data_IF_319656671873
#
_entry.id   IF_319656671873
#
_cell.length_a   1.000
_cell.length_b   1.000
_cell.length_c   1.000
_cell.angle_alpha   90.00
_cell.angle_beta   90.00
_cell.angle_gamma   90.00
#
_symmetry.space_group_name_H-M   'P 1'
#
loop_
_entity.id
_entity.type
_entity.pdbx_description
1 polymer ?
#
# COMPACT_ATOMS: atom_id res chain seq x y z
N UNK A 1 16.66 -10.05 -0.60
CA UNK A 1 15.84 -10.07 -1.38
C UNK A 1 15.13 -11.20 -2.57
N UNK A 2 16.22 -10.62 -3.47
CA UNK A 2 16.46 -11.31 -4.84
C UNK A 2 16.38 -12.89 -4.83
N UNK A 3 17.20 -13.79 -3.99
CA UNK A 3 17.32 -15.13 -3.13
C UNK A 3 15.98 -15.49 -3.29
N UNK A 4 15.20 -14.67 -1.92
CA UNK A 4 14.09 -15.89 -1.60
C UNK A 4 12.50 -15.56 -2.01
N UNK A 5 12.48 -14.24 -3.01
CA UNK A 5 11.48 -13.56 -3.66
C UNK A 5 10.89 -14.62 -4.85
N UNK A 6 11.04 -15.40 -5.90
CA UNK A 6 10.44 -16.56 -6.30
C UNK A 6 9.77 -17.38 -5.48
N UNK A 7 10.57 -17.75 -4.63
CA UNK A 7 9.82 -18.86 -3.52
C UNK A 7 8.40 -18.07 -2.70
N UNK A 8 8.58 -17.00 -2.19
CA UNK A 8 7.51 -16.04 -1.62
C UNK A 8 6.66 -16.13 -2.86
N UNK A 9 6.81 -15.67 -4.01
CA UNK A 9 5.68 -15.23 -5.24
C UNK A 9 5.03 -16.65 -5.63
N UNK A 10 5.69 -17.40 -5.66
CA UNK A 10 4.91 -18.85 -5.78
C UNK A 10 4.16 -19.60 -4.55
N UNK A 11 4.90 -19.15 -3.05
CA UNK A 11 4.07 -20.15 -1.88
C UNK A 11 3.19 -19.56 -1.40
N UNK A 12 3.39 -17.85 -1.30
CA UNK A 12 2.57 -17.05 -0.29
C UNK A 12 0.99 -16.70 -0.75
N UNK A 13 -0.37 -17.40 -0.03
CA UNK A 13 -1.61 -16.88 -0.53
C UNK A 13 -1.45 -15.69 -0.47
N UNK A 14 -1.01 -15.00 0.30
CA UNK A 14 -1.56 -13.29 0.30
C UNK A 14 -0.06 -12.78 0.84
N UNK A 15 0.45 -11.81 -0.18
CA UNK A 15 1.55 -10.88 -0.04
C UNK A 15 1.29 -9.27 -0.46
N UNK A 16 1.90 -8.71 0.53
CA UNK A 16 2.41 -7.20 0.00
C UNK A 16 4.00 -7.52 -0.24
N UNK A 17 3.63 -6.40 -1.51
CA UNK A 17 5.32 -6.67 -1.89
C UNK A 17 5.27 -4.90 -1.93
N UNK A 18 6.26 -4.24 -1.40
CA UNK A 18 7.09 -3.04 -1.22
C UNK A 18 8.57 -2.61 -1.34
N UNK A 19 9.34 -1.53 -1.34
CA UNK A 19 10.54 -1.25 -1.33
C UNK A 19 11.17 -1.86 -2.22
N UNK A 20 12.52 -3.11 -1.47
CA UNK A 20 13.48 -3.72 -2.44
C UNK A 20 12.74 -4.83 -3.61
N UNK A 21 11.61 -5.41 -2.77
CA UNK A 21 11.00 -6.25 -3.69
C UNK A 21 10.30 -5.83 -4.83
N UNK A 22 10.01 -4.43 -5.03
CA UNK A 22 9.27 -3.98 -5.96
C UNK A 22 10.75 -3.54 -6.82
N UNK A 23 11.77 -2.75 -6.05
CA UNK A 23 13.06 -2.65 -7.37
C UNK A 23 13.20 -4.18 -7.66
N UNK A 24 13.59 -5.09 -7.41
CA UNK A 24 14.40 -6.21 -7.80
C UNK A 24 13.19 -6.87 -8.62
N UNK A 25 11.28 -7.08 -8.36
CA UNK A 25 10.84 -7.66 -10.03
C UNK A 25 10.75 -6.43 -10.99
N UNK A 26 11.08 -5.17 -10.69
CA UNK A 26 11.24 -4.06 -12.48
C UNK A 26 12.40 -4.51 -13.03
N UNK A 27 13.29 -4.95 -12.37
CA UNK A 27 14.53 -5.56 -13.04
C UNK A 27 14.89 -6.66 -13.32
N UNK A 28 13.69 -7.83 -13.40
CA UNK A 28 13.73 -9.59 -13.42
C UNK A 28 12.48 -9.74 -14.19
N UNK A 29 12.40 -9.82 -15.86
CA UNK A 29 11.09 -10.28 -16.46
C UNK A 29 10.59 -11.28 -15.69
N UNK A 30 10.78 -12.49 -15.52
CA UNK A 30 10.68 -13.82 -14.67
C UNK A 30 10.12 -13.43 -13.61
N UNK A 31 10.65 -12.80 -12.68
CA UNK A 31 9.21 -12.28 -11.45
C UNK A 31 8.42 -11.66 -11.60
N UNK A 32 8.37 -10.69 -13.12
CA UNK A 32 7.59 -9.64 -13.44
C UNK A 32 6.30 -11.11 -13.92
N UNK A 33 6.87 -12.22 -15.07
CA UNK A 33 5.83 -13.01 -15.25
C UNK A 33 5.30 -13.80 -14.07
N UNK A 34 5.74 -13.81 -13.00
CA UNK A 34 5.80 -14.47 -11.73
C UNK A 34 4.65 -14.04 -10.89
N UNK A 35 4.83 -12.53 -10.67
CA UNK A 35 3.74 -11.73 -9.66
C UNK A 35 2.33 -12.12 -10.72
N UNK A 36 2.59 -11.37 -12.28
CA UNK A 36 1.12 -11.73 -12.79
C UNK A 36 0.57 -13.01 -12.75
N UNK A 37 0.94 -13.94 -12.55
CA UNK A 37 0.52 -15.56 -12.69
C UNK A 37 0.18 -16.16 -11.15
N UNK A 38 -0.07 -14.76 -10.26
CA UNK A 38 -0.63 -15.13 -8.75
C UNK A 38 -1.88 -14.92 -8.75
N UNK A 39 -2.26 -13.95 -9.51
CA UNK A 39 -3.90 -13.86 -9.92
C UNK A 39 -4.49 -14.91 -10.63
N UNK A 40 -4.22 -15.79 -11.58
CA UNK A 40 -5.00 -16.87 -12.32
C UNK A 40 -4.57 -17.88 -11.24
N UNK A 41 -4.07 -17.76 -9.94
CA UNK A 41 -4.01 -18.47 -8.87
C UNK A 41 -4.38 -18.53 -7.62
N UNK A 42 -5.54 -17.33 -7.93
CA UNK A 42 -6.14 -16.75 -6.84
C UNK A 42 -5.85 -16.45 -5.41
N UNK A 43 -4.21 -15.80 -5.67
CA UNK A 43 -3.44 -15.64 -5.05
C UNK A 43 -3.97 -13.82 -4.62
N UNK A 44 -4.12 -13.44 -3.24
CA UNK A 44 -4.10 -11.96 -3.56
C UNK A 44 -2.83 -11.34 -2.84
N UNK A 45 -2.36 -10.43 -3.97
CA UNK A 45 -1.17 -9.49 -3.92
C UNK A 45 -1.83 -8.06 -3.90
N UNK A 46 -1.06 -7.04 -3.02
CA UNK A 46 -0.65 -5.83 -2.87
C UNK A 46 0.43 -5.24 -3.34
N UNK A 47 0.70 -4.38 -4.12
CA UNK A 47 2.04 -3.62 -4.70
C UNK A 47 1.78 -2.31 -3.65
N UNK A 48 2.86 -1.83 -2.88
CA UNK A 48 2.71 0.05 -2.21
C UNK A 48 3.58 0.69 -2.79
N UNK A 49 4.16 0.66 -4.15
CA UNK A 49 5.49 1.43 -4.72
C UNK A 49 4.86 2.88 -4.57
N UNK A 50 6.14 3.89 -4.03
CA UNK A 50 5.93 5.35 -4.61
C UNK A 50 6.73 5.70 -5.67
N UNK A 51 6.59 6.67 -6.65
CA UNK A 51 6.52 7.10 -7.76
C UNK A 51 7.63 6.74 -8.15
N UNK A 52 8.91 6.54 -7.40
CA UNK A 52 10.31 5.88 -8.57
C UNK A 52 9.53 4.81 -8.61
N UNK A 53 9.70 4.03 -7.56
CA UNK A 53 9.55 2.38 -7.66
C UNK A 53 8.20 2.07 -8.98
N UNK A 54 7.66 3.04 -8.92
CA UNK A 54 6.23 2.68 -9.98
C UNK A 54 6.86 3.01 -11.13
N UNK A 55 7.54 4.28 -11.50
CA UNK A 55 8.37 4.16 -12.35
C UNK A 55 9.18 3.16 -13.19
N UNK A 56 9.97 2.83 -12.35
CA UNK A 56 10.72 1.71 -13.27
C UNK A 56 9.93 0.41 -13.44
N UNK A 57 9.01 -0.22 -12.26
CA UNK A 57 7.88 -1.51 -12.79
C UNK A 57 7.36 -0.85 -14.15
N UNK A 58 7.35 0.30 -14.57
CA UNK A 58 6.69 0.83 -15.82
C UNK A 58 7.10 0.98 -17.42
N UNK A 59 8.37 1.34 -16.62
CA UNK A 59 9.67 2.08 -17.63
C UNK A 59 9.67 3.55 -17.56
N UNK A 60 9.06 3.90 -17.08
CA UNK A 60 8.81 5.41 -16.99
C UNK A 60 9.94 6.47 -16.55
N UNK A 61 9.71 7.61 -16.58
CA UNK A 61 10.33 8.13 -15.54
C UNK A 61 9.57 8.54 -14.29
N UNK A 62 10.18 9.20 -13.14
CA UNK A 62 9.18 9.41 -11.62
C UNK A 62 8.09 10.91 -11.96
N UNK A 63 9.07 11.73 -12.98
CA UNK A 63 8.19 12.90 -13.44
C UNK A 63 6.80 12.51 -14.39
N UNK A 64 7.13 11.64 -15.11
CA UNK A 64 5.24 10.88 -15.47
C UNK A 64 4.84 10.86 -14.61
N UNK A 65 5.37 9.58 -14.21
CA UNK A 65 4.55 8.90 -13.04
C UNK A 65 3.52 10.35 -11.92
N UNK A 66 4.43 10.93 -11.78
CA UNK A 66 3.81 11.76 -10.92
C UNK A 66 2.75 13.29 -11.48
N UNK A 67 3.06 12.93 -12.49
CA UNK A 67 1.87 13.81 -13.82
C UNK A 67 0.42 13.12 -14.02
N UNK A 68 0.68 11.92 -14.00
CA UNK A 68 -0.72 11.44 -14.29
C UNK A 68 -0.52 9.68 -13.20
N UNK A 69 -0.65 10.24 -12.03
CA UNK A 69 -0.90 9.68 -11.03
C UNK A 69 -2.05 8.36 -11.09
N UNK A 70 -3.19 8.73 -11.40
CA UNK A 70 -4.17 7.80 -11.57
C UNK A 70 -4.13 6.64 -12.76
N UNK A 71 -3.69 7.65 -14.16
CA UNK A 71 -3.59 6.37 -14.89
C UNK A 71 -2.43 5.66 -14.62
N UNK A 72 -1.54 5.82 -14.17
CA UNK A 72 0.30 5.07 -13.58
C UNK A 72 -0.46 3.96 -12.42
N UNK A 73 -0.95 4.22 -11.65
CA UNK A 73 -2.14 3.44 -10.37
C UNK A 73 -2.46 2.29 -11.57
N UNK A 74 -3.57 3.05 -12.06
CA UNK A 74 -3.88 1.50 -12.91
C UNK A 74 -4.00 0.77 -14.15
N UNK A 75 -2.56 1.59 -14.87
CA UNK A 75 -1.56 0.55 -15.49
C UNK A 75 -0.92 -0.57 -14.93
N UNK A 76 -0.46 -0.05 -13.59
CA UNK A 76 0.19 -0.77 -13.00
C UNK A 76 -0.64 -1.82 -12.45
N UNK A 77 -1.91 -1.95 -12.10
CA UNK A 77 -2.81 -3.01 -11.61
C UNK A 77 -3.13 -4.15 -12.49
N UNK A 78 -3.62 -3.20 -14.27
CA UNK A 78 -3.33 -3.96 -15.12
C UNK A 78 -2.52 -4.97 -14.95
N UNK A 79 -1.07 -4.07 -15.31
CA UNK A 79 -0.05 -5.48 -16.06
C UNK A 79 -0.13 -6.06 -14.76
N UNK A 80 -0.38 -6.47 -13.72
CA UNK A 80 0.32 -7.05 -12.45
C UNK A 80 -0.61 -7.92 -12.32
N UNK A 81 -2.08 -7.93 -12.98
CA UNK A 81 -3.37 -8.27 -12.32
C UNK A 81 -3.57 -8.60 -10.61
N UNK A 82 -3.04 -7.49 -9.83
CA UNK A 82 -3.34 -7.14 -8.67
C UNK A 82 -3.61 -5.46 -8.04
N UNK A 83 -4.07 -5.29 -6.64
CA UNK A 83 -4.00 -3.91 -6.33
C UNK A 83 -2.61 -3.55 -6.01
N UNK A 84 -2.56 -2.00 -6.23
CA UNK A 84 -1.56 -1.07 -6.24
C UNK A 84 -2.42 -0.15 -5.38
N UNK A 85 -1.12 0.15 -4.77
CA UNK A 85 -0.84 1.40 -3.69
C UNK A 85 -0.01 2.81 -3.95
N UNK A 86 -0.40 3.07 -4.90
CA UNK A 86 0.53 4.50 -5.54
C UNK A 86 0.89 5.37 -4.29
N UNK A 87 1.74 5.47 -3.33
CA UNK A 87 2.02 6.46 -1.97
C UNK A 87 2.66 7.56 -3.17
N UNK A 88 1.96 8.40 -2.19
CA UNK A 88 2.50 10.02 -2.03
C UNK A 88 0.76 11.06 -1.49
N UNK A 89 1.40 12.12 -1.81
CA UNK A 89 -0.05 12.92 -1.19
C UNK A 89 -1.06 12.66 -2.12
N UNK A 90 -2.34 12.72 -1.98
CA UNK A 90 -3.76 11.74 -2.50
C UNK A 90 -2.92 10.39 -3.01
N UNK A 91 -2.97 9.44 -1.86
CA UNK A 91 -2.19 8.09 -2.57
C UNK A 91 -3.63 7.57 -2.91
N UNK A 92 -2.94 7.14 -4.46
CA UNK A 92 -3.96 6.50 -5.39
C UNK A 92 -3.60 5.36 -5.45
N UNK A 93 -5.34 4.28 -4.88
CA UNK A 93 -5.46 2.91 -4.93
C UNK A 93 -6.09 2.25 -5.99
N UNK A 94 -5.25 1.38 -6.84
CA UNK A 94 -6.35 0.58 -8.39
C UNK A 94 -6.16 -0.80 -8.02
N UNK A 95 -7.37 -1.24 -8.51
CA UNK A 95 -7.50 -3.10 -8.45
C UNK A 95 -8.31 -3.21 -9.75
N UNK A 96 -7.92 -3.84 -11.00
CA UNK A 96 -8.34 -4.33 -11.91
C UNK A 96 -9.45 -4.58 -11.88
N UNK A 97 -10.17 -3.84 -13.11
CA UNK A 97 -11.66 -3.78 -13.35
C UNK A 97 -12.84 -3.46 -12.28
N UNK A 98 -11.92 -2.14 -11.50
CA UNK A 98 -12.74 -1.15 -10.41
C UNK A 98 -12.40 0.10 -10.92
N UNK A 99 -13.12 1.55 -10.68
CA UNK A 99 -12.47 2.51 -10.37
C UNK A 99 -11.34 2.90 -9.67
N UNK A 100 -10.44 3.66 -9.72
CA UNK A 100 -9.26 4.04 -8.88
C UNK A 100 -10.22 4.82 -7.63
N UNK A 101 -9.35 4.60 -6.21
CA UNK A 101 -9.78 5.09 -5.22
C UNK A 101 -8.56 6.57 -5.17
N UNK A 102 -8.98 7.71 -4.42
CA UNK A 102 -7.96 8.46 -3.62
C UNK A 102 -8.40 8.64 -2.62
N UNK A 103 -7.51 8.36 -1.68
CA UNK A 103 -6.76 8.66 -0.19
C UNK A 103 -7.20 9.85 0.23
N UNK A 104 -8.04 10.33 1.15
CA UNK A 104 -8.26 12.07 1.15
C UNK A 104 -7.69 12.24 2.63
N UNK A 105 -6.88 11.09 3.97
CA UNK A 105 -6.52 11.59 4.80
C UNK A 105 -4.98 11.78 4.35
N UNK A 106 -4.36 11.88 5.78
CA UNK A 106 -2.62 11.84 5.74
C UNK A 106 -2.16 13.49 5.51
N UNK A 107 -1.06 13.81 5.87
CA UNK A 107 -0.55 14.91 6.35
C UNK A 107 1.34 14.69 5.82
N UNK A 108 1.69 15.67 5.84
CA UNK A 108 3.09 15.57 5.28
C UNK A 108 4.08 15.07 6.54
N UNK A 109 3.61 14.90 7.73
CA UNK A 109 4.14 14.20 8.92
C UNK A 109 4.33 12.96 8.39
N UNK A 110 3.79 11.92 7.55
CA UNK A 110 3.87 10.64 6.84
C UNK A 110 4.76 10.79 6.39
N UNK A 111 5.63 12.13 5.72
CA UNK A 111 7.15 11.82 5.04
C UNK A 111 8.04 11.68 6.21
N UNK A 112 7.83 11.15 7.15
CA UNK A 112 9.01 10.16 7.59
C UNK A 112 9.67 8.66 7.42
N UNK A 113 10.61 8.65 7.44
CA UNK A 113 10.97 7.11 7.54
C UNK A 113 10.51 6.47 8.15
N UNK A 114 10.38 5.32 7.36
CA UNK A 114 9.92 3.33 8.05
C UNK A 114 7.95 3.72 7.88
N UNK A 115 7.47 4.81 7.88
CA UNK A 115 5.91 5.03 7.95
C UNK A 115 5.03 4.54 6.48
N UNK A 116 5.84 4.07 5.78
CA UNK A 116 6.14 3.17 4.72
C UNK A 116 5.71 1.55 4.79
N UNK A 117 6.41 1.21 5.67
CA UNK A 117 6.71 -0.12 6.66
C UNK A 117 5.85 -0.62 6.96
N UNK A 118 4.99 0.61 7.96
CA UNK A 118 3.86 0.71 8.63
C UNK A 118 3.06 0.69 8.34
N UNK A 119 2.32 0.87 6.74
CA UNK A 119 1.66 0.89 6.02
C UNK A 119 1.76 -0.39 5.06
N UNK A 120 2.92 -0.76 4.84
CA UNK A 120 2.84 -2.20 4.12
C UNK A 120 2.24 -3.42 5.53
N UNK A 121 2.78 -3.08 6.51
CA UNK A 121 2.43 -4.22 7.66
C UNK A 121 0.71 -3.92 7.97
N UNK A 122 0.10 -2.69 8.09
CA UNK A 122 -1.13 -2.81 8.15
C UNK A 122 -2.01 -3.40 7.05
N UNK A 123 -1.69 -3.20 5.81
CA UNK A 123 -1.95 -3.64 4.57
C UNK A 123 -2.15 -5.33 4.90
N UNK A 124 -0.86 -5.92 5.36
CA UNK A 124 -0.68 -7.61 5.29
C UNK A 124 -1.47 -8.12 6.33
N UNK A 125 -1.54 -7.20 7.50
CA UNK A 125 -2.61 -7.56 8.87
C UNK A 125 -3.82 -7.72 8.61
N UNK A 126 -4.44 -7.16 7.48
CA UNK A 126 -6.18 -7.19 7.06
C UNK A 126 -5.95 -8.44 6.19
N UNK A 127 -5.01 -8.41 4.81
CA UNK A 127 -4.98 -9.59 4.62
C UNK A 127 -5.28 -10.63 5.34
N UNK A 128 -4.49 -10.72 6.23
CA UNK A 128 -4.32 -11.96 7.12
C UNK A 128 -5.49 -12.16 8.16
N UNK A 129 -6.35 -10.63 7.96
CA UNK A 129 -7.85 -11.21 8.47
C UNK A 129 -8.84 -11.65 8.32
N UNK A 130 -8.08 -11.99 6.78
CA UNK A 130 -9.22 -12.46 5.40
C UNK A 130 -10.04 -11.17 4.43
N UNK A 131 -9.86 -10.20 4.73
CA UNK A 131 -9.96 -9.09 3.65
C UNK A 131 -9.46 -9.14 2.45
N UNK A 132 -10.35 -8.49 1.55
CA UNK A 132 -10.01 -8.99 0.01
C UNK A 132 -8.67 -7.80 -0.22
N UNK A 133 -7.68 -8.22 -1.53
CA UNK A 133 -6.62 -6.72 -1.38
C UNK A 133 -7.26 -5.29 -1.59
N UNK A 134 -8.42 -5.37 -2.47
CA UNK A 134 -8.98 -4.04 -2.44
C UNK A 134 -9.39 -3.69 -1.36
N UNK A 135 -10.39 -4.01 -0.71
CA UNK A 135 -10.83 -3.61 1.20
C UNK A 135 -9.09 -3.54 1.89
N UNK A 136 -8.19 -4.33 2.13
CA UNK A 136 -7.38 -4.58 2.83
C UNK A 136 -6.97 -3.13 2.42
N UNK A 137 -6.48 -3.00 1.48
CA UNK A 137 -5.33 -1.89 0.48
C UNK A 137 -6.20 -0.48 1.10
N UNK A 138 -7.70 -0.16 0.40
CA UNK A 138 -8.48 1.10 1.16
C UNK A 138 -8.31 1.27 2.41
N UNK A 139 -8.66 0.20 2.71
CA UNK A 139 -8.83 0.42 4.43
C UNK A 139 -7.97 0.65 5.02
N UNK A 140 -6.34 0.19 4.90
CA UNK A 140 -5.10 0.15 5.52
C UNK A 140 -4.49 2.02 5.37
N UNK A 141 -4.39 2.60 4.15
CA UNK A 141 -4.34 3.50 3.74
C UNK A 141 -5.22 4.71 4.36
N UNK A 142 -6.63 4.38 4.64
CA UNK A 142 -7.51 5.71 5.26
C UNK A 142 -6.84 5.78 6.81
N UNK A 143 -6.93 4.65 7.45
CA UNK A 143 -6.45 4.25 8.54
C UNK A 143 -4.58 4.79 9.12
N UNK A 144 -4.21 4.81 8.02
CA UNK A 144 -2.60 5.25 8.20
C UNK A 144 -2.51 6.45 8.20
N UNK A 145 -3.34 7.27 7.21
CA UNK A 145 -3.50 8.67 7.12
C UNK A 145 -4.28 9.32 7.95
N UNK A 146 -5.35 8.70 8.66
CA UNK A 146 -6.54 9.29 9.35
C UNK A 146 -5.36 9.21 10.90
N UNK A 147 -4.42 8.39 11.33
CA UNK A 147 -3.52 8.15 12.39
C UNK A 147 -2.87 9.67 12.36
N UNK A 148 -2.20 9.77 11.11
CA UNK A 148 -1.70 10.73 11.11
C UNK A 148 -2.23 12.22 11.29
N UNK A 149 -3.37 12.22 10.62
CA UNK A 149 -4.26 14.17 10.84
C UNK A 149 -4.80 13.74 12.10
N UNK A 150 -4.80 12.53 13.27
CA UNK A 150 -5.35 12.83 14.36
C UNK A 150 -3.86 13.05 15.64
N UNK A 151 -2.81 13.19 14.84
CA UNK A 151 -1.58 13.01 15.51
C UNK A 151 -1.55 14.76 16.63
N UNK A 152 -1.03 14.11 17.58
CA UNK A 152 -0.72 15.36 18.47
C UNK A 152 0.27 16.79 17.77
N UNK A 153 -0.22 17.96 18.00
CA UNK A 153 0.55 19.01 17.09
C UNK A 153 1.93 19.16 18.05
N UNK A 154 1.71 18.62 19.49
CA UNK A 154 2.96 18.99 20.14
C UNK A 154 4.05 17.38 20.23
N UNK A 155 3.52 16.57 19.21
CA UNK A 155 4.37 14.86 19.48
C UNK A 155 5.10 14.95 18.09
N UNK A 156 6.02 14.36 18.11
CA UNK A 156 6.63 14.80 16.68
C UNK A 156 6.35 12.65 16.60
N UNK A 157 6.20 12.11 15.12
CA UNK A 157 5.22 11.06 14.65
C UNK A 157 6.96 10.58 14.03
N UNK A 158 6.88 9.31 15.01
CA UNK A 158 7.88 8.47 14.08
C UNK A 158 7.09 7.14 13.60
N UNK A 159 8.03 6.32 12.64
CA UNK A 159 7.45 5.20 12.63
C UNK A 159 6.74 4.01 13.54
N UNK A 160 7.44 3.96 14.79
CA UNK A 160 7.22 3.32 15.99
C UNK A 160 6.31 3.98 16.43
N UNK A 161 6.04 5.00 16.62
CA UNK A 161 4.96 5.84 17.52
C UNK A 161 3.61 5.61 17.11
N UNK A 162 3.82 5.72 15.39
CA UNK A 162 2.48 5.90 14.05
C UNK A 162 1.70 3.78 14.59
N UNK A 163 3.10 3.03 13.97
CA UNK A 163 2.67 1.50 14.51
C UNK A 163 1.47 1.56 15.81
N UNK A 164 2.52 1.72 16.84
CA UNK A 164 1.85 1.63 18.03
C UNK A 164 0.22 2.24 18.29
N UNK A 165 -0.08 3.94 17.08
CA UNK A 165 -1.07 4.33 17.84
C UNK A 165 -2.24 4.35 16.51
N UNK A 166 -1.78 3.14 15.65
CA UNK A 166 -2.63 2.78 14.28
C UNK A 166 -4.06 1.81 15.62
N UNK A 167 -3.92 1.09 16.50
CA UNK A 167 -4.98 0.62 17.20
C UNK A 167 -5.96 1.58 18.01
N UNK A 168 -5.55 2.32 18.25
CA UNK A 168 -5.90 3.44 18.79
C UNK A 168 -6.99 4.50 17.84
N UNK A 169 -6.41 4.53 16.59
CA UNK A 169 -7.04 5.42 15.34
C UNK A 169 -8.48 4.32 14.87
N UNK A 170 -8.49 3.27 15.29
CA UNK A 170 -9.27 1.73 14.94
C UNK A 170 -10.19 2.00 15.53
N UNK A 171 -10.61 2.22 17.39
CA UNK A 171 -11.40 2.84 18.30
C UNK A 171 -13.10 2.82 18.07
N UNK A 172 -13.66 2.74 17.96
CA UNK A 172 -15.12 3.76 17.26
C UNK A 172 -14.85 4.79 18.72
N UNK A 173 -15.22 5.80 18.06
CA UNK A 173 -15.05 6.69 18.75
C UNK A 173 -16.18 6.58 20.02
N UNK A 174 -15.57 7.31 21.09
CA UNK A 174 -16.54 5.87 22.12
C UNK A 174 -18.33 7.07 22.39
N UNK A 175 -19.30 6.67 22.13
CA UNK A 175 -20.47 7.28 22.20
C UNK A 175 -20.17 8.15 23.02
N UNK A 176 -21.03 9.19 23.55
CA UNK A 176 -20.58 10.46 24.76
C UNK A 176 -21.44 9.31 25.53
N UNK A 177 -21.63 9.28 26.76
CA UNK A 177 -21.69 8.36 27.79
C UNK A 177 -23.24 9.65 28.04
N UNK A 178 -24.61 9.06 27.71
CA UNK A 178 -25.54 9.82 28.21
C UNK A 178 -26.10 10.66 29.46
N UNK A 179 -25.61 12.20 29.19
CA UNK A 179 -26.09 12.64 30.51
C UNK A 179 -27.59 12.08 30.49
N UNK A 180 -28.15 11.39 31.88
CA UNK A 180 -29.04 11.14 31.99
C UNK A 180 -29.84 12.77 32.74
#
# INVERSE_FOLDING_TARGET
VSAVLPAVLHAAPRLVLDADALNVIAADATLQTALRQRAAAGQATVLTPHPLEAARLLGRTSAEVQQHRLRAAVQLADLFACTVVLKGSGTVIATPGQAPLINPTGNARLATAGTGDVLAGLIGARLAAGQNAAQAASAAVYLHGRAADCWPAASTLTAGTLARRLGAALAPAAAPIGAA
#
